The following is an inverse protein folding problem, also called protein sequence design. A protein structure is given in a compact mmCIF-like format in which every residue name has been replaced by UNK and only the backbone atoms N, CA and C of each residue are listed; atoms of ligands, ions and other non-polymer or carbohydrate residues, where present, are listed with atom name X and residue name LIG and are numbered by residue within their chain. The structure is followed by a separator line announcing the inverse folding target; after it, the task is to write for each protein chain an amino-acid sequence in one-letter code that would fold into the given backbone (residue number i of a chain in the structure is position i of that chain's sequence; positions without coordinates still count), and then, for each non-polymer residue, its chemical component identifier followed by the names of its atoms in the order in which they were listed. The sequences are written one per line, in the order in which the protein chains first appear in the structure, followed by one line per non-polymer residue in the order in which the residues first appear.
data_IF_698423598886
#
_entry.id   IF_698423598886
#
_cell.length_a   1.000
_cell.length_b   1.000
_cell.length_c   1.000
_cell.angle_alpha   90.00
_cell.angle_beta   90.00
_cell.angle_gamma   90.00
#
_symmetry.space_group_name_H-M   'P 1'
#
loop_
_entity.id
_entity.type
_entity.pdbx_description
1 polymer ?
#
# COMPACT_ATOMS: atom_id res chain seq x y z
N UNK A 1 17.11 -6.17 -17.20
CA UNK A 1 16.17 -4.98 -16.78
C UNK A 1 16.51 -4.48 -15.28
N UNK A 2 16.49 -3.48 -15.20
CA UNK A 2 16.66 -2.73 -13.66
C UNK A 2 15.35 -2.39 -13.44
N UNK A 3 15.23 -1.95 -12.33
CA UNK A 3 13.93 -1.26 -11.26
C UNK A 3 14.28 -1.06 -10.10
N UNK A 4 13.73 0.57 -9.61
CA UNK A 4 13.96 0.38 -8.08
C UNK A 4 12.31 0.23 -7.45
N UNK A 5 12.67 0.12 -5.86
CA UNK A 5 11.73 -0.48 -5.26
C UNK A 5 11.45 0.70 -3.66
N UNK A 6 10.49 1.09 -3.62
CA UNK A 6 10.34 1.35 -2.57
C UNK A 6 9.08 1.07 -1.05
N UNK A 7 9.83 0.49 -0.31
CA UNK A 7 8.86 -0.52 0.65
C UNK A 7 9.25 0.51 1.97
N UNK A 8 7.77 0.94 2.95
CA UNK A 8 7.98 0.84 4.21
C UNK A 8 8.53 0.13 5.40
N UNK A 9 9.22 0.61 6.09
CA UNK A 9 10.33 -0.36 7.14
C UNK A 9 9.28 -0.33 8.57
N UNK A 10 8.22 0.06 8.88
CA UNK A 10 7.22 0.11 10.07
C UNK A 10 5.96 -0.22 9.30
N UNK A 11 5.01 0.47 10.16
CA UNK A 11 4.19 0.02 10.05
C UNK A 11 3.08 1.46 9.39
N UNK A 12 3.49 1.45 8.31
CA UNK A 12 2.95 2.71 7.23
C UNK A 12 3.36 4.16 7.21
N UNK A 13 2.89 4.91 6.94
CA UNK A 13 3.46 6.38 6.48
C UNK A 13 4.93 6.84 6.56
N UNK A 14 5.28 6.26 6.34
CA UNK A 14 7.02 6.41 6.08
C UNK A 14 7.48 7.29 4.99
N UNK A 15 6.43 7.83 4.33
CA UNK A 15 6.70 8.53 3.15
C UNK A 15 7.00 7.79 1.72
N UNK A 16 6.51 6.46 1.72
CA UNK A 16 6.87 5.70 0.47
C UNK A 16 6.13 6.39 -0.90
N UNK A 17 4.86 7.10 -1.10
CA UNK A 17 4.19 8.00 -1.93
C UNK A 17 5.59 9.22 -2.27
N UNK A 18 6.11 9.75 -1.35
CA UNK A 18 6.79 10.55 -1.72
C UNK A 18 8.46 10.23 -2.13
N UNK A 19 9.22 9.27 -1.72
CA UNK A 19 10.37 8.87 -2.58
C UNK A 19 10.20 8.15 -4.03
N UNK A 20 8.95 7.51 -4.12
CA UNK A 20 8.26 6.88 -5.52
C UNK A 20 8.16 8.09 -6.26
N UNK A 21 7.51 9.35 -5.76
CA UNK A 21 7.29 10.26 -6.81
C UNK A 21 8.53 11.41 -7.44
N UNK A 22 9.77 11.58 -6.18
CA UNK A 22 11.28 11.50 -6.21
C UNK A 22 11.61 10.73 -7.06
N UNK A 23 11.87 9.54 -7.59
CA UNK A 23 12.47 8.14 -8.08
C UNK A 23 11.92 8.72 -9.87
N UNK A 24 9.92 9.04 -9.65
CA UNK A 24 9.76 9.09 -11.18
C UNK A 24 9.94 10.21 -11.58
N UNK A 25 10.00 11.20 -10.59
CA UNK A 25 10.48 12.16 -11.56
C UNK A 25 12.11 12.57 -12.01
N UNK A 26 12.93 11.52 -11.78
CA UNK A 26 13.98 11.79 -12.34
C UNK A 26 14.46 11.39 -13.65
N UNK A 27 13.08 10.75 -14.27
CA UNK A 27 13.20 10.29 -15.42
C UNK A 27 11.85 11.22 -16.20
N UNK A 28 12.68 10.96 -18.11
CA UNK A 28 11.56 11.79 -18.40
C UNK A 28 10.35 10.94 -18.68
N UNK A 29 10.07 9.55 -18.32
CA UNK A 29 8.88 8.78 -18.62
C UNK A 29 9.20 7.98 -17.40
N UNK A 30 7.99 7.59 -16.81
CA UNK A 30 7.97 6.49 -15.68
C UNK A 30 7.09 5.36 -15.44
N UNK A 31 7.20 4.95 -15.05
CA UNK A 31 5.78 3.90 -14.61
C UNK A 31 6.36 3.22 -13.24
N UNK A 32 5.11 3.58 -11.98
CA UNK A 32 5.03 2.86 -10.90
C UNK A 32 3.78 1.67 -10.84
N UNK A 33 4.76 0.78 -10.43
CA UNK A 33 3.84 -0.33 -9.85
C UNK A 33 3.84 -0.59 -8.59
N UNK A 34 2.03 -0.49 -8.39
CA UNK A 34 1.68 -1.22 -6.95
C UNK A 34 1.60 -2.46 -7.23
N UNK A 35 2.83 -3.22 -6.12
CA UNK A 35 3.37 -4.91 -6.29
C UNK A 35 1.99 -5.40 -4.54
N UNK A 36 1.81 -4.84 -4.08
CA UNK A 36 0.46 -5.11 -3.20
C UNK A 36 -0.39 -4.58 -2.27
N UNK A 37 -0.94 -5.22 -1.31
CA UNK A 37 -2.49 -4.24 -0.87
C UNK A 37 -3.48 -3.36 -1.93
N UNK A 38 -4.52 -2.52 -1.80
CA UNK A 38 -5.33 -2.30 -2.32
C UNK A 38 -5.33 -0.16 -2.05
N UNK A 39 -6.64 -0.29 -2.05
CA UNK A 39 -7.15 1.25 -1.94
C UNK A 39 -7.11 1.56 -0.66
N UNK A 40 -6.94 0.47 0.80
CA UNK A 40 -6.26 1.46 1.97
C UNK A 40 -4.96 1.72 2.13
N UNK A 41 -4.50 1.62 1.12
CA UNK A 41 -2.66 2.43 1.24
C UNK A 41 -3.16 3.89 0.68
N UNK A 42 -3.33 4.79 1.34
CA UNK A 42 -2.89 6.25 0.79
C UNK A 42 -1.80 6.69 0.51
N UNK A 43 -1.47 7.25 -0.21
CA UNK A 43 0.36 7.79 -0.50
C UNK A 43 -0.15 9.43 -0.93
N UNK A 44 0.11 10.18 0.24
CA UNK A 44 0.03 11.43 0.19
C UNK A 44 0.93 12.06 -0.60
N UNK A 45 0.68 12.87 -1.82
CA UNK A 45 1.62 13.56 -2.73
C UNK A 45 1.53 15.12 -2.85
N UNK A 46 2.41 16.13 -2.62
CA UNK A 46 2.10 17.48 -2.40
C UNK A 46 3.47 17.43 -3.64
N UNK A 47 2.95 18.71 -4.35
CA UNK A 47 3.46 19.55 -5.66
C UNK A 47 4.09 20.92 -4.92
N UNK A 48 5.16 21.16 -5.61
CA UNK A 48 5.26 22.48 -5.21
C UNK A 48 4.28 24.00 -5.83
N UNK A 49 3.43 23.93 -6.69
CA UNK A 49 2.55 24.25 -7.21
C UNK A 49 0.99 24.13 -6.19
N UNK A 50 1.16 23.82 -4.84
CA UNK A 50 0.15 23.37 -3.86
C UNK A 50 -0.79 22.28 -4.43
N UNK A 51 -0.35 21.86 -4.90
CA UNK A 51 -1.66 20.52 -5.49
C UNK A 51 -1.28 19.00 -4.14
N UNK A 52 -2.47 18.91 -3.63
CA UNK A 52 -2.32 17.57 -2.42
C UNK A 52 -3.02 16.76 -3.40
N UNK A 53 -2.58 14.79 -3.24
CA UNK A 53 -3.95 14.43 -3.16
C UNK A 53 -3.42 12.78 -2.52
N UNK A 54 -3.84 12.28 -2.25
CA UNK A 54 -4.03 10.76 -1.38
C UNK A 54 -4.70 9.78 -2.38
N UNK A 55 -3.34 9.04 -3.13
CA UNK A 55 -3.30 8.06 -3.70
C UNK A 55 -3.75 6.73 -3.40
N UNK A 56 -4.91 6.14 -3.87
CA UNK A 56 -5.10 5.09 -3.07
C UNK A 56 -4.73 3.94 -4.61
N UNK A 57 -5.68 4.04 -5.57
CA UNK A 57 -5.22 2.99 -6.46
C UNK A 57 -4.31 3.94 -7.69
N UNK A 58 -4.59 5.39 -7.53
CA UNK A 58 -3.56 5.68 -8.79
C UNK A 58 -2.40 6.15 -8.27
N UNK A 59 -1.38 6.03 -8.83
CA UNK A 59 0.30 5.79 -8.61
C UNK A 59 0.83 7.14 -8.05
N UNK A 60 1.76 7.50 -7.25
CA UNK A 60 2.53 8.72 -6.83
C UNK A 60 3.02 9.20 -7.73
N UNK A 61 3.06 9.33 -9.03
CA UNK A 61 3.52 9.69 -10.06
C UNK A 61 2.64 10.05 -10.74
N UNK A 62 1.58 10.48 -10.43
CA UNK A 62 0.48 10.69 -11.51
C UNK A 62 0.33 12.20 -11.70
N UNK A 63 0.65 13.02 -11.01
CA UNK A 63 1.06 14.30 -11.01
C UNK A 63 2.39 14.66 -12.10
N UNK A 64 2.95 14.18 -12.45
CA UNK A 64 4.00 14.20 -13.71
C UNK A 64 3.42 13.95 -15.01
N UNK A 65 4.53 14.69 -15.76
CA UNK A 65 3.65 14.44 -17.07
C UNK A 65 4.52 13.43 -17.52
N UNK A 66 3.69 12.44 -18.47
CA UNK A 66 3.99 11.06 -18.96
C UNK A 66 4.00 9.73 -18.43
N UNK A 67 3.15 10.20 -16.28
CA UNK A 67 3.36 9.44 -15.82
C UNK A 67 2.81 8.20 -16.07
N UNK A 68 2.86 7.19 -15.65
CA UNK A 68 2.22 5.79 -15.82
C UNK A 68 1.42 5.01 -14.61
N UNK A 69 0.96 4.62 -14.82
CA UNK A 69 0.70 3.29 -13.61
C UNK A 69 0.16 1.92 -13.71
N UNK A 70 0.93 1.30 -12.94
CA UNK A 70 0.42 -0.09 -13.48
C UNK A 70 -0.24 -1.07 -11.92
N UNK A 71 -1.46 -1.51 -11.95
CA UNK A 71 -1.99 -2.58 -10.42
C UNK A 71 -1.39 -4.00 -11.10
N UNK A 72 -0.14 -4.43 -10.56
CA UNK A 72 0.34 -5.75 -10.65
C UNK A 72 -0.84 -7.07 -9.85
N UNK A 73 -0.93 -8.00 -10.57
CA UNK A 73 -1.52 -9.39 -10.42
C UNK A 73 -2.02 -9.18 -8.23
N UNK A 74 -0.89 -8.64 -7.74
CA UNK A 74 -1.05 -8.53 -6.41
C UNK A 74 -1.89 -7.77 -5.69
N UNK A 75 -2.41 -6.70 -6.43
CA UNK A 75 -2.90 -5.26 -5.90
C UNK A 75 -4.47 -5.54 -6.15
N UNK A 76 -5.23 -5.45 -4.88
CA UNK A 76 -6.52 -5.46 -5.41
C UNK A 76 -7.01 -4.25 -5.32
N UNK A 77 -8.13 -4.57 -6.24
CA UNK A 77 -8.71 -3.36 -6.86
C UNK A 77 -10.28 -2.80 -6.23
N UNK A 78 -10.45 -1.97 -6.20
CA UNK A 78 -11.40 -1.82 -5.35
C UNK A 78 -12.97 -0.95 -6.34
N UNK A 79 -13.49 -1.03 -7.42
CA UNK A 79 -13.90 -0.25 -8.50
C UNK A 79 -14.91 1.16 -8.04
N UNK A 80 -15.78 0.76 -6.76
CA UNK A 80 -16.37 2.12 -6.33
C UNK A 80 -15.05 3.11 -5.67
N UNK A 81 -13.99 3.01 -5.05
CA UNK A 81 -12.87 3.60 -4.56
C UNK A 81 -12.21 3.91 -5.51
N UNK A 82 -12.09 3.43 -6.44
CA UNK A 82 -10.97 3.80 -7.79
C UNK A 82 -11.98 4.85 -8.81
N UNK A 83 -13.40 4.75 -8.52
CA UNK A 83 -13.71 5.72 -9.44
C UNK A 83 -14.11 7.13 -8.43
N UNK A 84 -14.10 7.13 -7.20
CA UNK A 84 -14.70 7.74 -6.47
C UNK A 84 -13.20 9.05 -6.46
N UNK A 85 -11.84 7.97 -6.44
CA UNK A 85 -10.84 8.70 -6.64
C UNK A 85 -10.36 9.30 -8.03
N UNK A 86 -10.69 8.73 -9.25
CA UNK A 86 -10.87 9.11 -10.08
C UNK A 86 -11.17 10.19 -10.66
N UNK A 87 -12.51 10.35 -10.12
CA UNK A 87 -13.58 11.90 -10.12
C UNK A 87 -13.02 13.02 -9.68
N UNK A 88 -11.90 12.64 -8.24
CA UNK A 88 -10.86 13.66 -7.43
C UNK A 88 -9.81 14.10 -8.57
N UNK A 89 -9.54 13.42 -8.92
CA UNK A 89 -8.20 13.62 -9.89
C UNK A 89 -8.76 13.92 -10.87
N UNK A 90 -9.54 14.15 -11.72
CA UNK A 90 -10.14 14.99 -12.95
C UNK A 90 -10.86 15.87 -12.35
N UNK A 91 -11.43 16.34 -11.45
CA UNK A 91 -11.69 17.87 -10.57
C UNK A 91 -10.73 18.63 -10.28
N UNK A 92 -9.24 17.77 -10.30
CA UNK A 92 -7.86 18.57 -10.33
C UNK A 92 -6.87 18.73 -11.83
N UNK A 93 -7.94 18.63 -12.50
CA UNK A 93 -7.24 18.85 -14.15
C UNK A 93 -6.65 17.51 -14.12
N UNK A 94 -6.34 16.38 -13.60
CA UNK A 94 -5.96 15.21 -14.23
C UNK A 94 -6.48 14.25 -14.54
N UNK A 95 -5.76 13.52 -15.55
CA UNK A 95 -6.05 12.25 -16.83
C UNK A 95 -5.20 11.27 -16.69
N UNK A 96 -5.00 10.60 -15.70
CA UNK A 96 -4.06 9.45 -15.02
C UNK A 96 -4.61 8.57 -15.66
N UNK A 97 -3.27 7.99 -16.42
CA UNK A 97 -3.19 6.74 -17.40
C UNK A 97 -2.51 5.59 -16.65
N UNK A 98 -3.71 4.54 -16.29
CA UNK A 98 -3.40 3.39 -15.42
C UNK A 98 -3.37 2.04 -16.29
N UNK A 99 -2.93 0.87 -16.11
CA UNK A 99 -3.07 -0.19 -16.49
C UNK A 99 -3.06 -1.33 -15.28
N UNK A 100 -3.76 -2.57 -15.74
CA UNK A 100 -3.98 -3.56 -14.62
C UNK A 100 -3.54 -4.91 -15.42
N UNK A 101 -2.97 -5.86 -14.25
CA UNK A 101 -3.19 -7.03 -14.55
C UNK A 101 -4.06 -7.87 -14.22
N UNK A 102 -4.50 -8.82 -15.54
CA UNK A 102 -5.88 -9.70 -15.86
C UNK A 102 -5.60 -10.38 -14.49
N UNK A 103 -4.92 -10.92 -13.81
CA UNK A 103 -5.35 -11.81 -12.61
C UNK A 103 -5.88 -10.65 -11.24
N UNK A 104 -5.53 -9.45 -11.63
CA UNK A 104 -5.58 -8.24 -10.33
C UNK A 104 -7.14 -8.80 -9.59
N UNK A 105 -7.27 -9.06 -8.16
CA UNK A 105 -8.19 -9.78 -7.48
C UNK A 105 -9.17 -7.87 -6.94
N UNK A 106 -10.99 -8.39 -7.48
CA UNK A 106 -12.01 -7.38 -7.96
C UNK A 106 -12.29 -7.58 -5.71
N UNK A 107 -12.34 -6.39 -4.98
CA UNK A 107 -12.52 -6.35 -4.05
C UNK A 107 -14.25 -5.52 -4.46
N UNK A 108 -15.02 -7.01 -3.64
CA UNK A 108 -17.18 -6.02 -3.55
C UNK A 108 -17.65 -5.54 -2.81
N UNK A 109 -18.77 -5.23 -2.83
CA UNK A 109 -19.49 -4.52 -1.62
C UNK A 109 -20.15 -5.69 -0.97
N UNK A 110 -19.46 -6.96 -0.82
CA UNK A 110 -19.66 -7.87 0.01
C UNK A 110 -19.01 -7.93 1.00
N UNK A 111 -17.42 -8.21 0.48
CA UNK A 111 -16.04 -8.20 1.24
C UNK A 111 -16.16 -7.05 1.71
N UNK A 112 -16.49 -5.66 1.65
CA UNK A 112 -16.65 -4.62 2.89
C UNK A 112 -17.59 -4.35 3.47
N UNK A 113 -18.74 -5.32 3.02
CA UNK A 113 -19.86 -5.36 4.23
C UNK A 113 -18.87 -5.98 5.28
N UNK A 114 -18.91 -6.96 5.26
CA UNK A 114 -18.33 -8.00 6.18
C UNK A 114 -17.40 -7.69 7.06
N UNK A 115 -15.99 -6.68 6.08
CA UNK A 115 -15.03 -6.04 7.19
C UNK A 115 -15.72 -4.99 8.30
N UNK A 116 -16.91 -3.80 7.69
CA UNK A 116 -17.44 -3.14 8.64
C UNK A 116 -17.94 -3.32 9.35
N UNK A 117 -18.45 -4.57 9.47
CA UNK A 117 -19.47 -5.20 10.35
C UNK A 117 -18.76 -5.83 11.76
N UNK A 118 -17.93 -6.65 11.26
CA UNK A 118 -17.00 -6.94 12.03
C UNK A 118 -16.09 -6.30 13.28
N UNK A 119 -15.77 -5.07 12.18
CA UNK A 119 -14.85 -4.47 12.60
C UNK A 119 -16.02 -3.54 14.23
N UNK A 120 -17.56 -3.35 13.73
CA UNK A 120 -18.43 -2.66 14.66
C UNK A 120 -18.49 -4.04 15.67
N UNK A 121 -19.14 -4.91 15.45
CA UNK A 121 -19.26 -6.01 16.54
C UNK A 121 -18.70 -6.20 17.31
N UNK A 122 -16.82 -5.93 17.35
CA UNK A 122 -16.03 -6.44 18.77
C UNK A 122 -15.78 -4.93 19.10
N UNK A 123 -16.44 -3.97 19.54
CA UNK A 123 -16.70 -3.39 20.37
C UNK A 123 -15.23 -2.82 20.23
N UNK A 124 -15.55 -1.39 20.92
CA UNK A 124 -13.91 -0.67 20.86
C UNK A 124 -12.46 -0.87 21.12
N UNK A 125 -12.87 -1.33 22.44
CA UNK A 125 -11.49 -1.73 22.53
C UNK A 125 -10.79 -2.88 22.04
N UNK A 126 -11.45 -3.83 21.44
CA UNK A 126 -11.45 -5.10 20.43
C UNK A 126 -11.14 -4.86 18.99
N UNK A 127 -11.05 -3.73 18.64
CA UNK A 127 -10.80 -3.33 17.12
C UNK A 127 -9.99 -3.27 16.36
N UNK A 128 -9.48 -4.13 15.54
CA UNK A 128 -8.21 -4.41 14.83
C UNK A 128 -7.85 -3.36 14.14
N UNK A 129 -8.69 -1.92 13.86
CA UNK A 129 -8.01 -1.08 13.44
C UNK A 129 -8.33 -0.86 11.63
N UNK A 130 -8.76 -2.19 11.24
CA UNK A 130 -8.77 -1.98 9.76
C UNK A 130 -9.86 -0.94 9.36
N UNK A 131 -9.56 -0.44 8.02
CA UNK A 131 -10.02 0.92 7.44
C UNK A 131 -11.63 0.12 6.55
N UNK A 132 -12.32 -0.78 7.02
CA UNK A 132 -13.52 -1.12 6.42
C UNK A 132 -13.19 -1.14 4.73
N UNK A 133 -12.13 -1.12 4.11
CA UNK A 133 -12.61 -1.68 2.90
C UNK A 133 -12.31 -3.07 1.97
N UNK A 134 -12.27 -3.39 3.19
CA UNK A 134 -12.57 -5.20 2.77
C UNK A 134 -11.17 -6.07 2.23
N UNK A 135 -10.18 -5.47 2.60
CA UNK A 135 -8.53 -6.33 2.29
C UNK A 135 -8.93 -7.39 2.43
N UNK A 136 -8.61 -7.74 3.95
CA UNK A 136 -8.45 -9.06 4.51
C UNK A 136 -9.89 -9.89 3.86
N UNK A 137 -11.24 -9.78 4.03
CA UNK A 137 -12.04 -10.53 3.60
C UNK A 137 -12.12 -10.91 1.67
N UNK A 138 -11.38 -10.13 1.48
CA UNK A 138 -11.01 -10.63 -0.87
C UNK A 138 -10.08 -11.08 -0.50
N UNK A 139 -8.77 -11.33 0.28
CA UNK A 139 -8.22 -12.41 0.50
C UNK A 139 -8.50 -13.56 1.03
N UNK A 140 -9.58 -13.36 1.68
CA UNK A 140 -9.97 -14.73 2.33
C UNK A 140 -10.61 -14.91 1.34
N UNK A 141 -11.69 -14.46 0.27
CA UNK A 141 -12.63 -14.75 -0.55
C UNK A 141 -12.02 -15.56 -1.64
N UNK A 142 -10.88 -15.39 -2.03
CA UNK A 142 -10.28 -15.35 -3.08
C UNK A 142 -9.70 -16.61 -3.11
N UNK A 143 -8.72 -16.53 -1.97
CA UNK A 143 -7.20 -17.59 -1.76
C UNK A 143 -7.56 -18.74 -0.88
N UNK A 144 -8.77 -18.62 0.10
CA UNK A 144 -9.12 -19.54 1.16
C UNK A 144 -10.16 -19.91 0.50
N UNK A 145 -11.31 -19.52 0.28
CA UNK A 145 -12.64 -20.09 -0.12
C UNK A 145 -12.70 -20.00 -1.86
N UNK A 146 -11.73 -20.10 -2.48
CA UNK A 146 -11.83 -20.14 -3.91
C UNK A 146 -13.08 -19.30 -5.01
N UNK A 147 -13.46 -18.14 -3.91
CA UNK A 147 -14.49 -17.72 -4.44
C UNK A 147 -13.70 -16.16 -5.46
N UNK A 148 -13.26 -16.67 -6.89
CA UNK A 148 -12.16 -15.77 -7.59
C UNK A 148 -13.26 -14.67 -8.23
N UNK A 149 -12.73 -13.52 -8.08
CA UNK A 149 -13.22 -12.38 -9.18
C UNK A 149 -11.56 -11.56 -9.11
N UNK A 150 -11.77 -11.38 -10.53
CA UNK A 150 -10.40 -11.09 -11.06
C UNK A 150 -10.64 -9.78 -12.12
N UNK A 151 -9.87 -9.08 -12.94
CA UNK A 151 -10.19 -8.46 -14.21
C UNK A 151 -10.70 -9.12 -15.49
N UNK A 152 -9.97 -10.27 -15.36
CA UNK A 152 -10.20 -10.79 -16.80
C UNK A 152 -11.84 -11.41 -16.96
N UNK A 153 -12.20 -11.42 -15.87
CA UNK A 153 -13.61 -11.98 -15.54
C UNK A 153 -14.65 -10.98 -15.82
N UNK A 154 -14.67 -9.75 -16.33
CA UNK A 154 -14.90 -8.64 -16.45
C UNK A 154 -14.98 -8.69 -18.02
N UNK A 155 -14.53 -9.07 -18.93
CA UNK A 155 -14.37 -9.71 -20.42
C UNK A 155 -16.28 -9.75 -20.77
N UNK A 156 -17.07 -10.41 -19.52
CA UNK A 156 -17.95 -11.35 -20.04
C UNK A 156 -19.11 -10.65 -18.93
N UNK A 157 -20.09 -9.82 -19.43
CA UNK A 157 -21.07 -9.50 -18.40
C UNK A 157 -22.02 -10.81 -17.71
N UNK A 158 -22.09 -12.19 -18.69
CA UNK A 158 -22.72 -13.11 -18.05
C UNK A 158 -22.23 -13.82 -16.73
N UNK A 159 -20.81 -14.05 -17.18
CA UNK A 159 -19.58 -14.52 -16.12
C UNK A 159 -19.07 -13.91 -14.99
N UNK A 160 -19.37 -12.15 -15.56
CA UNK A 160 -19.09 -11.39 -14.32
C UNK A 160 -20.47 -11.75 -12.96
N UNK A 161 -21.95 -11.37 -13.78
CA UNK A 161 -22.84 -11.51 -13.28
C UNK A 161 -23.39 -13.30 -12.63
N UNK A 162 -22.36 -14.30 -12.91
CA UNK A 162 -22.67 -15.32 -12.68
C UNK A 162 -21.52 -15.69 -11.28
N UNK A 163 -20.42 -14.60 -11.41
CA UNK A 163 -19.65 -14.82 -10.36
C UNK A 163 -20.05 -14.19 -9.15
N UNK A 164 -20.79 -13.05 -9.85
CA UNK A 164 -20.97 -12.15 -8.66
C UNK A 164 -22.62 -12.76 -7.51
N UNK A 165 -23.13 -13.87 -8.27
CA UNK A 165 -24.20 -14.06 -7.37
C UNK A 165 -23.72 -15.42 -6.46
N UNK A 166 -22.43 -16.36 -7.44
CA UNK A 166 -21.73 -17.58 -6.61
C UNK A 166 -21.00 -16.35 -4.99
N UNK A 167 -20.79 -15.67 -5.14
CA UNK A 167 -20.02 -14.09 -4.40
C UNK A 167 -21.01 -14.14 -3.05
N UNK A 168 -22.27 -13.69 -3.74
CA UNK A 168 -23.18 -13.46 -2.78
C UNK A 168 -23.74 -14.70 -2.08
N UNK A 169 -23.83 -15.57 -2.57
CA UNK A 169 -24.15 -16.30 -1.98
C UNK A 169 -22.99 -16.97 -0.87
N UNK A 170 -22.03 -16.85 -0.90
CA UNK A 170 -20.59 -17.12 0.07
C UNK A 170 -20.58 -16.06 1.18
N UNK A 171 -21.26 -14.69 0.97
CA UNK A 171 -21.17 -13.75 1.48
C UNK A 171 -22.81 -14.17 2.65
N UNK A 172 -23.45 -14.72 2.41
CA UNK A 172 -24.47 -14.94 3.05
C UNK A 172 -23.96 -16.36 4.22
N UNK A 173 -23.27 -17.33 3.49
CA UNK A 173 -22.88 -18.40 4.59
C UNK A 173 -21.87 -18.01 5.46
N UNK A 174 -20.76 -16.68 5.06
CA UNK A 174 -20.01 -15.91 5.85
C UNK A 174 -20.21 -15.25 6.42
N UNK A 175 -21.33 -14.39 6.88
CA UNK A 175 -22.33 -13.39 7.36
C UNK A 175 -22.69 -14.64 8.56
N UNK A 176 -23.49 -15.81 8.59
CA UNK A 176 -23.87 -16.37 9.16
C UNK A 176 -22.36 -16.98 9.73
N UNK A 177 -21.66 -17.82 9.35
CA UNK A 177 -20.20 -18.29 10.55
C UNK A 177 -19.75 -17.23 11.41
N UNK A 178 -19.83 -15.84 10.86
CA UNK A 178 -18.94 -14.52 11.73
C UNK A 178 -20.36 -14.42 13.04
N UNK A 179 -21.55 -14.88 12.41
CA UNK A 179 -22.53 -14.30 13.56
C UNK A 179 -22.96 -12.96 13.25
N UNK A 180 -22.98 -12.54 11.82
CA UNK A 180 -23.31 -11.41 11.45
C UNK A 180 -24.52 -10.65 11.35
N UNK A 181 -25.59 -11.99 11.43
CA UNK A 181 -27.11 -11.91 11.01
C UNK A 181 -27.66 -10.61 10.91
N UNK A 182 -27.47 -10.07 12.42
CA UNK A 182 -28.35 -8.98 12.93
C UNK A 182 -28.09 -7.65 11.95
N UNK A 183 -27.17 -7.55 11.64
CA UNK A 183 -26.38 -6.51 10.70
C UNK A 183 -27.00 -6.49 8.62
N UNK A 184 -26.96 -8.23 8.42
CA UNK A 184 -27.96 -8.48 7.30
C UNK A 184 -29.23 -8.16 7.04
N UNK A 185 -30.24 -8.23 8.06
CA UNK A 185 -31.21 -8.09 8.68
C UNK A 185 -31.50 -6.67 8.37
N UNK A 186 -31.05 -5.64 9.23
CA UNK A 186 -30.76 -4.03 8.86
C UNK A 186 -30.49 -3.61 7.35
N UNK A 187 -29.60 -4.35 6.66
CA UNK A 187 -29.20 -3.72 5.37
C UNK A 187 -30.30 -4.84 4.39
N UNK A 188 -31.04 -4.84 3.87
CA UNK A 188 -31.71 -6.49 2.92
C UNK A 188 -31.44 -5.66 1.72
N UNK A 189 -30.75 -4.59 1.56
CA UNK A 189 -30.58 -4.23 0.00
C UNK A 189 -29.10 -4.92 -0.22
N UNK A 190 -28.46 -5.54 0.40
CA UNK A 190 -27.09 -6.12 0.15
C UNK A 190 -27.44 -7.69 -0.59
N UNK A 191 -28.69 -8.00 -0.63
CA UNK A 191 -28.92 -9.50 -0.99
C UNK A 191 -29.67 -9.08 -2.03
N UNK A 192 -30.11 -7.49 -2.85
CA UNK A 192 -30.55 -7.09 -3.92
C UNK A 192 -29.79 -7.87 -5.19
N UNK A 193 -30.50 -7.82 -6.30
CA UNK A 193 -30.03 -7.89 -7.51
C UNK A 193 -29.69 -6.77 -8.09
N UNK A 194 -30.09 -5.14 -7.85
CA UNK A 194 -29.77 -4.32 -7.86
C UNK A 194 -28.74 -3.90 -7.17
N UNK A 195 -28.28 -4.30 -6.49
CA UNK A 195 -26.80 -3.70 -6.18
C UNK A 195 -25.95 -4.51 -6.79
N UNK A 196 -26.05 -6.05 -7.19
CA UNK A 196 -25.20 -6.48 -8.49
C UNK A 196 -24.81 -6.11 -9.48
N UNK A 197 -26.32 -5.46 -9.83
CA UNK A 197 -26.30 -4.68 -11.37
C UNK A 197 -25.51 -3.24 -11.43
N UNK A 198 -25.97 -3.04 -10.09
CA UNK A 198 -25.17 -1.33 -9.93
C UNK A 198 -23.37 -1.57 -9.82
N UNK A 199 -22.85 -2.75 -9.33
CA UNK A 199 -21.89 -3.04 -9.18
C UNK A 199 -20.97 -3.63 -10.70
N UNK A 200 -21.84 -3.65 -11.16
CA UNK A 200 -21.33 -4.46 -12.73
C UNK A 200 -21.52 -3.37 -13.90
N UNK A 201 -22.25 -2.13 -12.88
CA UNK A 201 -22.19 -0.69 -14.03
C UNK A 201 -20.89 0.07 -13.35
N UNK A 202 -20.89 -0.39 -12.09
CA UNK A 202 -19.31 0.91 -11.68
C UNK A 202 -18.44 -0.44 -12.44
N UNK A 203 -18.07 -1.46 -12.57
CA UNK A 203 -16.58 -2.00 -13.02
C UNK A 203 -17.20 -1.86 -14.73
N UNK A 204 -17.95 -1.59 -15.55
CA UNK A 204 -18.25 -1.14 -17.16
C UNK A 204 -17.37 0.24 -16.83
N UNK A 205 -17.81 0.68 -16.00
CA UNK A 205 -17.47 2.96 -16.25
C UNK A 205 -15.59 2.98 -15.63
N UNK A 206 -15.13 1.66 -14.49
CA UNK A 206 -13.60 1.68 -14.23
C UNK A 206 -13.11 1.29 -15.68
N UNK A 207 -13.63 -0.07 -16.19
CA UNK A 207 -12.67 -0.59 -17.88
C UNK A 207 -12.82 0.89 -18.62
N UNK A 208 -13.53 1.73 -18.97
CA UNK A 208 -13.11 2.57 -19.85
C UNK A 208 -12.16 3.03 -19.43
N UNK A 209 -11.40 2.79 -18.31
CA UNK A 209 -10.44 4.04 -18.16
C UNK A 209 -9.01 3.42 -17.48
N UNK A 210 -9.47 1.46 -17.83
CA UNK A 210 -8.56 1.00 -17.44
C UNK A 210 -7.72 -0.07 -19.22
N UNK A 211 -6.31 0.13 -18.60
CA UNK A 211 -5.76 -0.39 -19.99
C UNK A 211 -5.59 -2.27 -19.19
N UNK A 212 -6.37 -2.84 -20.27
CA UNK A 212 -6.20 -4.36 -19.79
C UNK A 212 -5.34 -5.28 -20.51
N UNK A 213 -4.90 -6.40 -20.45
CA UNK A 213 -4.06 -7.32 -21.09
C UNK A 213 -2.75 -7.23 -21.40
N UNK A 214 -2.20 -6.14 -20.29
CA UNK A 214 -0.79 -5.52 -19.80
C UNK A 214 -0.13 -6.90 -18.53
N UNK A 215 0.12 -8.07 -19.15
CA UNK A 215 0.24 -8.77 -18.21
C UNK A 215 1.88 -8.98 -18.01
N UNK A 216 3.00 -8.52 -18.81
CA UNK A 216 3.92 -8.86 -18.97
C UNK A 216 4.45 -6.86 -19.18
N UNK A 217 5.99 -7.01 -18.33
CA UNK A 217 6.57 -5.33 -18.80
C UNK A 217 7.53 -5.85 -19.78
N UNK A 218 7.14 -6.71 -21.08
CA UNK A 218 7.75 -6.57 -22.11
C UNK A 218 6.80 -5.53 -23.00
N UNK A 219 5.67 -5.17 -22.85
CA UNK A 219 4.51 -4.83 -23.26
C UNK A 219 4.74 -2.95 -23.67
N UNK A 220 4.03 -2.71 -24.11
CA UNK A 220 4.73 -1.68 -24.89
C UNK A 220 4.30 -0.55 -24.26
N UNK A 221 3.04 -0.86 -23.57
CA UNK A 221 2.92 0.41 -22.43
C UNK A 221 4.02 0.67 -21.38
N UNK A 222 5.26 -0.37 -21.38
CA UNK A 222 6.21 -0.04 -19.95
C UNK A 222 7.75 0.52 -21.20
N UNK A 223 6.75 0.57 -22.53
CA UNK A 223 8.92 1.06 -23.83
C UNK A 223 9.10 2.89 -22.88
N UNK A 224 10.31 2.11 -22.82
CA UNK A 224 11.56 3.47 -22.50
C UNK A 224 10.84 4.07 -20.96
N UNK A 225 9.98 3.30 -20.04
CA UNK A 225 9.75 3.99 -18.70
C UNK A 225 10.60 3.25 -17.82
N UNK A 226 10.99 4.24 -16.89
CA UNK A 226 11.82 3.99 -15.59
C UNK A 226 10.89 2.73 -15.18
N UNK A 227 11.11 1.77 -14.23
CA UNK A 227 10.16 0.78 -13.41
C UNK A 227 10.72 1.64 -12.41
N UNK A 228 9.28 1.86 -11.87
CA UNK A 228 9.77 1.64 -9.91
C UNK A 228 8.38 1.03 -9.24
N UNK A 229 8.91 0.12 -8.26
CA UNK A 229 7.34 -0.40 -7.20
C UNK A 229 7.36 0.10 -6.07
N UNK A 230 6.04 0.33 -6.03
CA UNK A 230 5.61 1.24 -5.35
C UNK A 230 4.57 0.46 -4.05
N UNK A 231 5.27 0.04 -3.14
CA UNK A 231 5.10 -0.68 -2.02
C UNK A 231 3.62 0.09 -1.00
N UNK A 232 2.86 -1.00 -0.46
CA UNK A 232 1.58 -0.82 0.52
C UNK A 232 1.71 -1.39 2.11
N UNK A 233 1.46 0.07 3.12
CA UNK A 233 1.91 -0.84 4.05
C UNK A 233 3.41 -0.65 4.62
N UNK A 234 3.62 -1.12 5.71
CA UNK A 234 5.09 -1.36 6.21
C UNK A 234 5.60 -2.76 6.58
N UNK A 235 6.73 -3.08 6.38
CA UNK A 235 7.24 -4.33 6.83
C UNK A 235 6.98 -4.63 8.15
N UNK A 236 6.40 -3.99 9.04
CA UNK A 236 6.10 -4.59 10.80
C UNK A 236 4.17 -4.82 10.46
N UNK A 237 4.02 -4.64 9.52
CA UNK A 237 2.17 -5.03 9.30
C UNK A 237 2.29 -6.28 8.16
N UNK A 238 3.31 -7.08 7.79
CA UNK A 238 3.72 -8.01 6.90
C UNK A 238 2.67 -9.12 7.40
N UNK A 239 2.01 -9.94 6.76
CA UNK A 239 0.93 -11.27 7.44
C UNK A 239 2.36 -11.99 7.76
N UNK A 240 3.50 -12.37 7.34
CA UNK A 240 4.29 -13.25 7.66
C UNK A 240 5.31 -12.86 8.94
N UNK A 241 5.53 -11.57 9.06
CA UNK A 241 7.07 -11.33 9.60
C UNK A 241 6.23 -10.62 10.76
N UNK A 242 4.90 -9.85 10.58
CA UNK A 242 4.06 -9.25 11.14
C UNK A 242 3.83 -9.68 12.29
N UNK A 243 3.16 -9.14 13.60
CA UNK A 243 2.37 -9.27 14.59
C UNK A 243 1.25 -10.03 14.71
N UNK A 244 0.63 -11.16 14.57
CA UNK A 244 -0.50 -11.52 14.22
C UNK A 244 -1.48 -11.24 15.82
N UNK A 245 -2.63 -10.74 15.46
CA UNK A 245 -3.75 -10.66 14.42
C UNK A 245 -3.19 -8.95 13.72
N UNK A 246 -2.09 -8.37 14.23
CA UNK A 246 -2.72 -7.05 13.80
C UNK A 246 -1.74 -6.66 12.64
N UNK A 247 -1.93 -7.19 11.65
CA UNK A 247 -0.68 -7.41 10.39
C UNK A 247 -2.23 -7.09 8.75
N UNK A 248 -1.40 -6.75 8.06
CA UNK A 248 -2.26 -6.67 6.72
C UNK A 248 -2.37 -7.93 6.09
N UNK A 249 -3.64 -8.42 5.52
CA UNK A 249 -3.34 -9.38 4.50
C UNK A 249 -2.59 -9.43 3.04
N UNK A 250 -1.34 -9.33 3.16
CA UNK A 250 -0.29 -8.87 2.30
C UNK A 250 0.94 -9.07 2.60
N UNK A 251 2.05 -9.37 1.35
CA UNK A 251 3.12 -9.61 1.43
C UNK A 251 3.55 -7.43 1.30
N UNK A 252 4.59 -7.35 2.54
CA UNK A 252 4.64 -5.86 1.95
C UNK A 252 5.94 -5.51 1.71
N UNK A 253 7.04 -6.44 1.65
CA UNK A 253 8.15 -6.60 0.99
C UNK A 253 8.54 -7.09 0.13
N UNK A 254 9.80 -7.67 -0.48
CA UNK A 254 9.92 -8.43 -1.50
C UNK A 254 9.60 -9.02 -2.49
N UNK A 255 8.65 -9.91 -1.16
CA UNK A 255 8.23 -11.01 -2.23
C UNK A 255 7.80 -11.22 -3.59
N UNK A 256 6.39 -10.36 -3.31
CA UNK A 256 5.85 -10.10 -4.37
C UNK A 256 6.51 -9.23 -6.01
N UNK A 257 7.58 -8.61 -4.95
CA UNK A 257 8.68 -7.88 -6.33
C UNK A 257 9.36 -9.21 -7.22
N UNK A 258 10.09 -9.55 -6.30
CA UNK A 258 10.79 -10.74 -6.58
C UNK A 258 10.24 -11.58 -7.68
N UNK A 259 8.65 -12.31 -7.26
CA UNK A 259 8.22 -12.66 -8.15
C UNK A 259 7.54 -12.12 -9.71
N UNK A 260 7.23 -10.55 -9.37
CA UNK A 260 7.13 -10.01 -10.52
C UNK A 260 9.14 -10.27 -11.15
N UNK A 261 9.52 -9.78 -10.93
CA UNK A 261 10.86 -9.93 -11.41
C UNK A 261 11.38 -11.17 -11.80
N UNK A 262 11.21 -12.21 -11.36
CA UNK A 262 11.48 -13.60 -12.31
C UNK A 262 10.32 -13.51 -13.24
N UNK A 263 8.91 -13.27 -13.80
CA UNK A 263 8.64 -13.21 -14.41
C UNK A 263 8.80 -12.69 -16.00
N UNK A 264 9.65 -11.29 -15.73
CA UNK A 264 9.93 -10.05 -16.55
C UNK A 264 11.42 -9.80 -16.39
N UNK A 265 12.14 -10.80 -16.01
CA UNK A 265 13.77 -10.61 -16.47
C UNK A 265 14.21 -9.43 -15.92
N UNK A 266 13.74 -8.82 -14.63
CA UNK A 266 14.44 -7.64 -13.85
C UNK A 266 15.32 -7.90 -13.05
N UNK A 267 16.99 -8.02 -13.09
CA UNK A 267 17.56 -8.44 -12.38
C UNK A 267 18.67 -7.47 -11.76
N UNK A 268 18.11 -6.50 -11.62
CA UNK A 268 18.70 -5.18 -10.41
C UNK A 268 17.53 -4.60 -10.03
N UNK A 269 17.86 -4.78 -8.71
CA UNK A 269 17.05 -3.72 -7.57
C UNK A 269 17.70 -2.59 -7.37
N UNK A 270 17.27 -1.09 -7.01
CA UNK A 270 17.44 -0.57 -6.28
C UNK A 270 16.40 -0.54 -5.35
N UNK A 271 16.58 -0.82 -3.92
CA UNK A 271 15.66 -1.21 -2.46
C UNK A 271 15.47 -0.15 -2.29
N UNK A 272 14.80 0.74 -1.58
CA UNK A 272 14.64 2.28 -0.94
C UNK A 272 13.78 1.61 0.61
N UNK A 273 14.11 1.22 1.57
CA UNK A 273 13.55 1.22 2.57
C UNK A 273 13.03 2.28 3.24
N UNK A 274 11.99 2.71 3.22
CA UNK A 274 11.41 4.03 3.50
C UNK A 274 11.40 4.10 5.20
N UNK A 275 11.31 5.11 6.28
CA UNK A 275 11.27 5.55 7.73
C UNK A 275 11.21 6.86 7.76
N UNK A 276 10.31 7.71 8.71
CA UNK A 276 10.25 8.51 9.22
C UNK A 276 11.54 8.42 10.33
N UNK A 277 12.10 10.11 11.02
CA UNK A 277 13.18 10.01 11.52
C UNK A 277 12.37 9.59 13.48
N UNK A 278 11.33 9.34 13.26
CA UNK A 278 9.98 8.69 14.60
C UNK A 278 9.32 7.93 14.36
N UNK A 279 8.83 6.51 14.52
CA UNK A 279 7.86 5.96 14.25
C UNK A 279 6.46 6.08 14.45
N UNK A 280 5.48 5.51 13.49
CA UNK A 280 3.95 5.89 14.13
C UNK A 280 3.35 4.41 13.54
N UNK A 281 2.05 4.49 14.09
CA UNK A 281 1.19 3.21 14.05
C UNK A 281 0.32 3.79 14.17
N UNK A 282 -0.74 3.28 13.59
CA UNK A 282 -2.44 3.17 13.67
C UNK A 282 -3.19 1.71 13.98
N UNK A 283 -3.86 2.20 14.35
CA UNK A 283 -5.17 1.29 15.14
C UNK A 283 -4.15 0.41 16.42
N UNK A 284 -4.64 -0.91 16.08
CA UNK A 284 -4.17 -1.73 17.36
C UNK A 284 -3.04 -2.22 17.43
N UNK A 285 -2.58 -3.23 18.10
CA UNK A 285 -1.13 -4.08 18.24
C UNK A 285 0.00 -3.15 19.09
N UNK A 286 0.97 -4.21 19.18
CA UNK A 286 2.05 -3.45 20.16
C UNK A 286 2.86 -1.96 19.18
N UNK A 287 3.51 -0.97 19.73
CA UNK A 287 4.14 -0.06 19.36
C UNK A 287 5.60 0.00 20.22
N UNK A 288 6.43 -0.42 20.41
CA UNK A 288 7.78 -0.99 21.31
C UNK A 288 8.30 0.74 21.51
N UNK A 289 8.44 0.65 22.72
CA UNK A 289 8.60 2.14 23.20
C UNK A 289 7.81 3.32 22.70
N UNK A 290 6.59 2.81 22.52
CA UNK A 290 5.80 3.68 22.59
C UNK A 290 5.29 5.00 23.78
N UNK A 291 5.59 6.95 22.84
CA UNK A 291 4.88 7.86 23.50
C UNK A 291 3.56 7.81 24.07
N UNK A 292 3.21 8.53 25.26
CA UNK A 292 1.72 9.20 25.18
C UNK A 292 1.67 10.09 24.17
N UNK A 293 2.48 11.11 23.67
CA UNK A 293 2.79 12.44 22.43
C UNK A 293 3.65 12.02 21.80
N UNK A 294 3.26 13.40 21.00
CA UNK A 294 3.94 13.87 19.84
C UNK A 294 5.31 14.02 20.30
N UNK A 295 6.97 12.99 19.22
CA UNK A 295 8.10 13.36 19.78
C UNK A 295 8.50 14.39 19.81
N UNK A 296 8.07 15.20 18.27
CA UNK A 296 8.17 16.96 18.28
C UNK A 296 7.38 17.42 18.26
N UNK A 297 7.32 18.70 18.49
CA UNK A 297 6.30 19.54 18.54
C UNK A 297 5.87 20.23 17.14
N UNK A 298 6.90 20.26 16.31
CA UNK A 298 6.75 20.39 14.47
C UNK A 298 6.08 19.56 14.19
N UNK A 299 5.35 18.45 14.68
CA UNK A 299 4.92 17.56 13.84
C UNK A 299 3.72 17.42 13.19
N UNK A 300 3.00 17.75 12.12
CA UNK A 300 2.48 18.37 11.48
C UNK A 300 1.45 17.31 10.43
N UNK A 301 0.59 16.01 11.09
CA UNK A 301 -0.15 15.34 10.10
C UNK A 301 -1.34 15.52 9.80
N UNK A 302 -1.63 15.75 8.33
CA UNK A 302 -2.62 16.66 7.93
C UNK A 302 -3.79 15.47 7.04
N UNK A 303 -2.95 14.20 7.10
CA UNK A 303 -3.66 12.55 6.41
C UNK A 303 -4.35 12.35 7.53
N UNK A 304 -3.48 11.67 8.50
CA UNK A 304 -3.89 10.78 9.06
C UNK A 304 -5.27 11.26 10.39
N UNK A 305 -6.16 11.73 10.45
CA UNK A 305 -6.99 12.27 10.49
C UNK A 305 -8.18 11.51 11.79
N UNK A 306 -8.14 11.42 12.93
CA UNK A 306 -8.59 10.11 13.41
C UNK A 306 -9.67 10.03 12.75
N UNK A 307 -10.15 8.74 12.76
CA UNK A 307 -11.55 8.18 12.26
C UNK A 307 -12.39 6.68 13.37
N UNK A 308 -13.50 6.45 13.03
CA UNK A 308 -13.92 5.91 14.05
C UNK A 308 -13.43 4.26 13.82
N UNK A 309 -12.72 3.90 12.74
CA UNK A 309 -12.15 2.45 12.76
C UNK A 309 -11.00 1.86 13.34
N UNK A 310 -9.93 3.40 13.03
CA UNK A 310 -8.01 3.45 13.41
C UNK A 310 -7.87 4.31 14.66
N UNK A 311 -8.85 4.93 15.18
CA UNK A 311 -8.35 5.73 16.59
C UNK A 311 -7.59 6.85 16.15
N UNK A 312 -6.53 7.16 17.05
CA UNK A 312 -5.66 8.42 16.41
C UNK A 312 -4.12 7.70 16.17
N UNK A 313 -3.65 8.83 15.95
CA UNK A 313 -1.88 8.13 15.25
C UNK A 313 -1.46 7.71 16.75
N UNK A 314 -0.28 6.76 17.09
CA UNK A 314 0.44 6.65 18.07
C UNK A 314 1.46 6.85 17.49
N UNK A 315 2.47 7.58 18.25
CA UNK A 315 4.42 7.88 18.35
C UNK A 315 4.89 6.83 18.92
N UNK A 316 6.09 6.74 18.44
CA UNK A 316 7.57 6.12 19.23
C UNK A 316 8.99 6.98 18.61
N UNK A 317 9.95 6.81 19.24
CA UNK A 317 11.38 7.34 18.85
C UNK A 317 11.78 6.32 17.70
N UNK A 318 12.56 6.30 16.83
CA UNK A 318 12.67 5.17 15.88
C UNK A 318 13.50 4.10 16.91
N UNK A 319 13.77 3.00 16.61
CA UNK A 319 14.53 1.98 16.74
C UNK A 319 15.14 1.28 15.96
N UNK A 320 16.42 1.79 15.77
CA UNK A 320 17.72 1.00 14.64
C UNK A 320 17.70 -0.27 14.50
N UNK A 321 17.57 -0.90 15.70
CA UNK A 321 17.89 -2.03 16.01
C UNK A 321 16.88 -3.18 15.09
N UNK A 322 15.44 -2.69 15.65
CA UNK A 322 14.22 -2.89 14.80
C UNK A 322 14.02 -3.23 13.60
N UNK A 323 14.46 -1.18 13.18
CA UNK A 323 14.68 -1.10 11.82
C UNK A 323 15.47 -1.98 10.84
N UNK A 324 16.83 -2.46 11.06
CA UNK A 324 17.86 -3.87 10.61
C UNK A 324 17.31 -4.79 10.58
N UNK A 325 16.23 -5.22 11.80
CA UNK A 325 16.14 -6.84 11.92
C UNK A 325 15.03 -7.15 11.09
N UNK A 326 13.63 -6.01 10.71
CA UNK A 326 12.77 -5.97 9.57
C UNK A 326 13.30 -5.90 7.94
N UNK A 327 13.99 -5.14 8.17
CA UNK A 327 14.97 -5.42 7.01
C UNK A 327 15.83 -6.57 6.49
N UNK A 328 16.74 -7.07 7.62
CA UNK A 328 17.47 -8.66 7.23
C UNK A 328 16.41 -10.03 6.92
N UNK A 329 15.16 -9.36 7.91
CA UNK A 329 14.27 -10.59 7.70
C UNK A 329 13.39 -10.28 6.14
N UNK A 330 13.01 -9.28 5.60
CA UNK A 330 12.70 -9.35 4.07
C UNK A 330 13.68 -9.94 3.17
N UNK A 331 14.41 -9.29 3.23
CA UNK A 331 15.37 -9.63 2.48
C UNK A 331 16.52 -11.11 2.52
N UNK A 332 15.94 -12.15 3.57
CA UNK A 332 16.57 -13.63 3.98
C UNK A 332 15.23 -14.57 3.24
N UNK A 333 13.96 -13.70 3.19
CA UNK A 333 12.65 -14.19 3.08
C UNK A 333 12.60 -14.10 1.73
N UNK A 334 13.32 -13.68 0.67
CA UNK A 334 13.67 -13.84 -1.01
C UNK A 334 14.84 -14.25 -1.50
N UNK A 335 16.21 -14.85 -0.17
CA UNK A 335 17.41 -15.18 -0.74
C UNK A 335 17.59 -16.36 -1.68
N UNK A 336 16.99 -17.22 -1.78
CA UNK A 336 17.22 -18.28 -2.25
C UNK A 336 15.94 -17.91 -3.80
N UNK A 337 15.30 -17.36 -4.27
CA UNK A 337 14.89 -16.96 -4.93
C UNK A 337 15.68 -15.86 -5.93
N UNK A 338 16.14 -14.88 -5.20
CA UNK A 338 17.09 -13.87 -5.79
C UNK A 338 18.84 -14.41 -6.38
N UNK A 339 19.51 -15.62 -5.51
CA UNK A 339 20.32 -16.31 -5.65
C UNK A 339 20.17 -16.97 -6.72
N UNK A 340 18.79 -17.81 -6.93
CA UNK A 340 18.77 -18.57 -8.19
C UNK A 340 18.38 -18.26 -9.29
N UNK A 341 17.70 -16.59 -9.22
CA UNK A 341 17.55 -15.90 -10.52
C UNK A 341 18.60 -14.95 -10.93
N UNK A 342 19.81 -14.83 -10.38
CA UNK A 342 20.59 -14.00 -10.10
C UNK A 342 20.48 -12.48 -10.06
N UNK A 343 19.55 -12.11 -9.19
CA UNK A 343 18.83 -11.11 -9.00
C UNK A 343 19.76 -10.18 -8.18
N UNK A 344 20.23 -9.06 -8.63
CA UNK A 344 21.35 -7.90 -7.39
C UNK A 344 20.37 -7.29 -6.62
N UNK A 345 20.63 -7.50 -5.58
CA UNK A 345 19.80 -5.98 -4.77
C UNK A 345 20.67 -5.26 -4.04
N UNK A 346 20.51 -3.39 -4.43
CA UNK A 346 21.13 -2.84 -3.80
C UNK A 346 20.06 -1.24 -2.86
N UNK A 347 20.61 -1.82 -1.68
CA UNK A 347 19.85 -1.70 -0.99
C UNK A 347 20.05 0.07 -0.30
N UNK A 348 19.11 0.34 0.37
CA UNK A 348 19.07 1.93 0.54
C UNK A 348 18.46 2.53 1.83
N UNK A 349 18.64 3.34 2.25
CA UNK A 349 18.07 3.86 3.72
C UNK A 349 16.93 5.45 3.25
N UNK A 350 15.54 5.19 3.52
CA UNK A 350 14.64 6.88 2.93
C UNK A 350 14.72 7.11 4.40
N UNK A 351 15.24 8.66 4.53
CA UNK A 351 14.79 9.04 6.11
C UNK A 351 13.90 10.09 5.62
N UNK A 352 12.58 10.54 5.85
CA UNK A 352 11.68 11.37 6.02
C UNK A 352 11.73 12.02 7.13
N UNK A 353 10.79 13.34 6.72
CA UNK A 353 10.39 13.85 8.09
C UNK A 353 11.41 14.76 9.37
N UNK A 354 12.71 15.23 8.16
CA UNK A 354 14.12 15.69 8.82
C UNK A 354 13.72 17.15 9.56
N UNK A 355 12.79 18.13 8.70
CA UNK A 355 12.68 19.18 8.90
C UNK A 355 11.69 19.45 9.62
N UNK A 356 11.18 18.33 10.77
CA UNK A 356 9.83 18.32 11.48
C UNK A 356 10.57 18.52 13.29
N UNK A 357 11.77 18.34 13.25
CA UNK A 357 12.92 18.92 14.57
C UNK A 357 14.27 18.75 14.21
N UNK A 358 15.31 19.68 14.97
CA UNK A 358 16.37 19.60 14.72
C UNK A 358 17.57 18.66 15.81
N UNK A 359 16.66 17.86 16.44
CA UNK A 359 17.28 16.78 17.33
C UNK A 359 16.97 15.69 17.16
N UNK A 360 16.82 14.43 16.92
CA UNK A 360 16.29 13.27 16.54
C UNK A 360 16.84 12.08 17.60
N UNK A 361 15.67 11.42 18.49
CA UNK A 361 16.32 10.62 19.56
C UNK A 361 15.76 9.23 18.63
N UNK A 362 16.67 8.60 19.34
CA UNK A 362 16.62 7.27 18.84
C UNK A 362 16.85 5.70 19.25
N UNK A 363 16.44 4.96 19.21
CA UNK A 363 16.93 3.50 20.21
C UNK A 363 18.03 3.28 19.02
N UNK A 364 19.14 2.60 19.52
CA UNK A 364 19.80 1.75 19.32
C UNK A 364 20.50 1.01 20.93
N UNK A 365 20.98 -0.01 20.39
CA UNK A 365 21.42 -1.60 21.65
C UNK A 365 20.59 -0.96 22.58
N UNK A 366 19.33 -1.06 22.47
CA UNK A 366 18.21 -0.42 23.48
C UNK A 366 18.49 0.89 24.47
N UNK A 367 19.53 1.17 23.79
CA UNK A 367 19.82 2.80 24.83
C UNK A 367 19.30 3.69 23.99
N UNK A 368 18.86 4.69 24.66
CA UNK A 368 18.06 6.39 23.85
C UNK A 368 19.24 6.79 23.11
N UNK A 369 19.22 7.54 22.66
CA UNK A 369 20.55 8.48 21.93
C UNK A 369 19.41 9.60 21.48
N UNK A 370 20.72 10.73 21.03
CA UNK A 370 20.22 11.42 20.31
C UNK A 370 21.30 11.98 19.68
N UNK A 371 21.21 12.92 18.20
CA UNK A 371 21.83 13.10 17.29
C UNK A 371 21.27 14.36 16.67
N UNK A 372 21.72 15.54 15.97
CA UNK A 372 21.25 16.64 15.37
C UNK A 372 20.81 16.05 14.24
N UNK A 373 19.76 16.35 13.68
CA UNK A 373 19.01 15.89 11.97
C UNK A 373 20.01 16.14 11.06
N UNK A 374 20.85 16.88 10.77
CA UNK A 374 21.87 17.19 10.16
C UNK A 374 22.46 15.43 9.51
N UNK A 375 23.00 15.30 10.74
CA UNK A 375 23.43 14.16 10.99
C UNK A 375 23.38 12.58 11.07
N UNK A 376 21.67 12.58 11.09
CA UNK A 376 21.08 11.49 11.34
C UNK A 376 21.74 10.00 10.57
N UNK A 377 21.76 10.85 8.89
CA UNK A 377 22.14 9.60 7.80
C UNK A 377 23.73 8.79 8.87
N UNK A 378 24.31 9.59 9.31
CA UNK A 378 26.00 8.74 9.55
C UNK A 378 26.01 7.75 10.67
N UNK A 379 24.41 7.68 11.27
CA UNK A 379 24.29 5.97 12.35
C UNK A 379 23.81 5.09 10.96
N UNK A 380 23.88 4.94 9.18
CA UNK A 380 23.91 4.09 8.79
C UNK A 380 25.01 4.04 7.71
N UNK A 381 25.83 4.87 8.12
CA UNK A 381 27.27 4.66 6.96
C UNK A 381 28.05 3.77 6.85
N UNK A 382 27.83 2.78 8.22
CA UNK A 382 28.93 1.70 8.11
C UNK A 382 28.30 0.13 7.58
N UNK A 383 26.67 0.06 7.44
CA UNK A 383 25.67 -0.63 6.72
C UNK A 383 25.77 -0.99 5.19
N UNK A 384 26.38 -0.53 4.39
CA UNK A 384 26.43 -0.78 3.06
C UNK A 384 25.04 -0.11 2.46
N UNK A 385 24.04 0.63 2.88
CA UNK A 385 22.82 1.44 2.05
C UNK A 385 23.52 2.40 1.83
N UNK A 386 22.82 2.81 0.64
CA UNK A 386 22.51 4.51 -0.27
C UNK A 386 21.50 5.09 0.49
N UNK A 387 22.08 6.32 0.65
CA UNK A 387 20.61 7.30 1.28
C UNK A 387 19.99 8.17 0.91
N UNK A 388 18.91 8.15 1.09
CA UNK A 388 18.08 9.58 0.40
C UNK A 388 17.11 10.42 1.67
N UNK A 389 17.32 11.49 2.31
CA UNK A 389 17.16 12.33 3.06
C UNK A 389 15.90 13.12 2.29
N UNK A 390 15.04 13.41 3.22
CA UNK A 390 13.45 14.87 2.44
C UNK A 390 13.43 15.40 3.75
N UNK A 391 13.55 16.49 3.54
CA UNK A 391 13.83 18.18 3.66
C UNK A 391 12.01 18.59 4.04
N UNK A 392 11.16 18.15 3.59
CA UNK A 392 10.02 18.63 3.15
C UNK A 392 8.63 17.99 3.02
N UNK A 393 8.06 18.12 2.32
CA UNK A 393 6.80 17.09 1.43
C UNK A 393 6.53 16.74 0.36
N UNK A 394 7.49 17.57 -0.76
CA UNK A 394 7.70 17.24 -2.05
C UNK A 394 8.64 16.59 -2.50
N UNK A 395 8.66 16.21 -3.88
CA UNK A 395 9.80 15.69 -4.41
C UNK A 395 10.76 16.24 -4.19
N UNK A 396 11.18 17.31 -4.60
CA UNK A 396 12.11 18.09 -4.85
C UNK A 396 12.97 18.64 -3.79
N UNK A 397 12.07 17.89 -2.26
CA UNK A 397 12.78 18.37 -0.85
C UNK A 397 13.71 16.79 -0.66
N UNK A 398 14.05 15.98 -1.46
CA UNK A 398 14.57 15.06 -1.95
C UNK A 398 16.08 15.10 -1.92
N UNK A 399 16.95 14.41 -1.06
CA UNK A 399 18.59 14.69 -1.79
C UNK A 399 19.48 13.28 -1.71
#
# INVERSE_FOLDING_TARGET
MKAKVVIGSGYGDEGKGLFTNYFASLSKKSVVIRFNGGAQAGHTIVSRDGKRHVFGHFTANSFLNNARGYLSQHFLINPIIFLKELNSLKALGLNPVIAVHDDAYITTPYDMAINQWLEKSRGVDSRHGSCGLGIGETVHRSEIAKKLLQIKDTSSASVLKEKLYVIRDFFKFRVNELHLNDYLTESDFMLSDGLIDRFIDDIKTMKETLITGVNFLNHEYFSDCEIIFEGAQGLMLDQIMGEFPHVTRSNTGLKNVIDICKQNNILELDVLYATRCYKTRHGAGSLKNELGFKPYANIIDETNIPNEYQGSLRFAYLDIDELYEFIEKDLSSVEEDVLKHHIRINKGIGLSCLDQTDNIYYYENNNLQKIENVNFKTIFDNKEFFIKESWGPCSEDVV
#
